data_IF_815366522461
#
_entry.id   IF_815366522461
#
_cell.length_a   1.000
_cell.length_b   1.000
_cell.length_c   1.000
_cell.angle_alpha   90.00
_cell.angle_beta   90.00
_cell.angle_gamma   90.00
#
_symmetry.space_group_name_H-M   'P 1'
#
loop_
_entity.id
_entity.type
_entity.pdbx_description
1 polymer ?
#
# COMPACT_ATOMS: atom_id res chain seq x y z
N UNK A 1 -23.30 -45.80 7.72
CA UNK A 1 -23.65 -44.43 7.87
C UNK A 1 -22.71 -43.28 9.00
N UNK A 2 -22.32 -43.47 9.89
CA UNK A 2 -21.99 -42.75 11.42
C UNK A 2 -20.17 -42.38 10.92
N UNK A 3 -19.57 -43.59 10.36
CA UNK A 3 -18.41 -43.24 9.43
C UNK A 3 -17.93 -42.30 8.63
N UNK A 4 -18.91 -41.87 7.47
CA UNK A 4 -18.89 -41.06 6.77
C UNK A 4 -18.83 -40.06 6.81
N UNK A 5 -20.07 -39.51 7.83
CA UNK A 5 -20.14 -37.53 8.88
C UNK A 5 -18.90 -37.67 9.52
N UNK A 6 -18.36 -38.45 10.50
CA UNK A 6 -16.79 -38.65 10.99
C UNK A 6 -16.04 -38.07 10.23
N UNK A 7 -15.73 -38.31 9.13
CA UNK A 7 -14.89 -38.33 8.20
C UNK A 7 -14.88 -36.96 7.28
N UNK A 8 -16.53 -36.33 7.07
CA UNK A 8 -17.10 -35.55 6.67
C UNK A 8 -16.53 -34.28 7.48
N UNK A 9 -16.55 -34.25 9.04
CA UNK A 9 -16.26 -33.38 9.68
C UNK A 9 -14.99 -33.54 9.73
N UNK A 10 -14.33 -34.17 10.27
CA UNK A 10 -12.65 -33.67 10.18
C UNK A 10 -12.05 -33.56 9.04
N UNK A 11 -12.22 -33.32 7.62
CA UNK A 11 -12.52 -32.66 6.40
C UNK A 11 -12.68 -31.25 6.51
N UNK A 12 -13.18 -30.95 7.27
CA UNK A 12 -13.95 -29.33 7.33
C UNK A 12 -13.30 -28.66 8.20
N UNK A 13 -12.92 -29.88 9.71
CA UNK A 13 -12.11 -29.18 10.41
C UNK A 13 -10.75 -28.23 10.04
N UNK A 14 -10.32 -29.65 9.31
CA UNK A 14 -9.06 -29.45 9.10
C UNK A 14 -8.78 -28.44 7.88
N UNK A 15 -9.86 -28.04 6.99
CA UNK A 15 -10.25 -26.82 6.19
C UNK A 15 -10.26 -25.70 7.11
N UNK A 16 -10.88 -25.97 8.19
CA UNK A 16 -10.81 -24.51 8.87
C UNK A 16 -9.84 -24.24 9.67
N UNK A 17 -8.99 -25.23 10.07
CA UNK A 17 -7.47 -24.56 10.32
C UNK A 17 -6.63 -23.98 9.18
N UNK A 18 -7.07 -24.58 7.87
CA UNK A 18 -6.32 -23.98 6.97
C UNK A 18 -6.05 -22.70 6.67
N UNK A 19 -7.83 -22.71 6.62
CA UNK A 19 -8.31 -21.06 6.58
C UNK A 19 -7.77 -19.88 7.43
N UNK A 20 -7.39 -20.49 8.76
CA UNK A 20 -7.17 -19.87 10.07
C UNK A 20 -5.73 -19.41 9.55
N UNK A 21 -4.91 -20.35 9.14
CA UNK A 21 -3.77 -20.20 8.84
C UNK A 21 -3.00 -19.15 7.64
N UNK A 22 -3.88 -19.16 6.79
CA UNK A 22 -3.60 -18.42 5.67
C UNK A 22 -4.40 -16.96 5.97
N UNK A 23 -5.25 -16.67 6.43
CA UNK A 23 -5.58 -15.75 7.10
C UNK A 23 -4.25 -14.81 8.27
N UNK A 24 -3.96 -15.65 9.31
CA UNK A 24 -2.93 -14.73 9.90
C UNK A 24 -1.24 -14.40 9.15
N UNK A 25 -1.14 -15.31 8.20
CA UNK A 25 -0.34 -15.43 7.10
C UNK A 25 -0.68 -14.23 6.14
N UNK A 26 -1.80 -13.83 5.95
CA UNK A 26 -2.34 -12.57 4.67
C UNK A 26 -2.32 -11.33 5.61
N UNK A 27 -2.15 -11.19 6.86
CA UNK A 27 -2.33 -10.32 7.75
C UNK A 27 -1.02 -9.52 7.68
N UNK A 28 0.41 -10.66 8.59
CA UNK A 28 1.33 -10.74 8.54
C UNK A 28 2.26 -9.91 7.47
N UNK A 29 1.70 -10.64 5.97
CA UNK A 29 1.94 -10.12 4.80
C UNK A 29 1.19 -8.57 4.47
N UNK A 30 0.23 -8.11 4.70
CA UNK A 30 -0.32 -6.75 4.62
C UNK A 30 0.33 -5.81 5.86
N UNK A 31 0.39 -6.02 6.68
CA UNK A 31 1.29 -5.58 7.95
C UNK A 31 2.65 -4.93 6.83
N UNK A 32 3.65 -5.95 6.65
CA UNK A 32 4.91 -5.73 5.85
C UNK A 32 5.10 -5.01 4.65
N UNK A 33 3.76 -4.76 4.18
CA UNK A 33 3.64 -4.41 2.24
C UNK A 33 3.29 -2.49 3.06
N UNK A 34 1.95 -2.62 3.97
CA UNK A 34 2.22 -1.26 4.63
C UNK A 34 3.53 -0.51 5.50
N UNK A 35 3.98 -1.37 6.07
CA UNK A 35 5.16 -0.83 6.31
C UNK A 35 6.74 -0.62 5.19
N UNK A 36 6.13 -1.16 4.24
CA UNK A 36 7.12 -0.99 2.51
C UNK A 36 6.46 -0.03 2.24
N UNK A 37 5.32 0.29 1.73
CA UNK A 37 4.95 1.48 1.32
C UNK A 37 5.00 3.14 2.18
N UNK A 38 5.04 2.54 3.29
CA UNK A 38 5.63 3.71 4.25
C UNK A 38 6.45 4.24 3.47
N UNK A 39 7.86 3.47 4.36
CA UNK A 39 9.29 3.51 4.03
C UNK A 39 9.55 4.23 2.69
N UNK A 40 8.76 3.50 1.41
CA UNK A 40 9.15 4.14 0.54
C UNK A 40 8.38 5.18 -0.17
N UNK A 41 7.33 5.80 0.30
CA UNK A 41 6.49 6.97 0.37
C UNK A 41 7.40 8.13 0.99
N UNK A 42 8.08 7.97 1.96
CA UNK A 42 8.40 8.81 2.74
C UNK A 42 10.30 8.86 2.28
N UNK A 43 10.52 8.10 1.58
CA UNK A 43 11.84 7.74 0.74
C UNK A 43 11.86 8.83 -0.14
N UNK A 44 10.61 8.81 -1.46
CA UNK A 44 10.47 8.96 -2.24
C UNK A 44 10.24 10.78 -2.30
N UNK A 45 9.33 11.06 -0.95
CA UNK A 45 9.56 12.47 -0.51
C UNK A 45 10.59 13.08 -0.36
N UNK A 46 10.94 12.21 0.30
CA UNK A 46 12.73 13.25 0.56
C UNK A 46 13.45 13.13 -0.71
N UNK A 47 13.42 12.40 -1.29
CA UNK A 47 14.60 13.10 -2.60
C UNK A 47 13.35 13.92 -3.77
N UNK A 48 11.57 14.10 -3.42
CA UNK A 48 11.01 14.93 -4.26
C UNK A 48 11.22 16.49 -3.75
N UNK A 49 11.36 16.80 -1.99
CA UNK A 49 12.23 18.02 -1.71
C UNK A 49 13.71 18.72 -2.11
N UNK A 50 14.26 17.64 -2.93
CA UNK A 50 15.40 18.02 -3.16
C UNK A 50 14.61 19.12 -4.58
N UNK A 51 14.03 18.74 -5.24
CA UNK A 51 13.14 19.48 -6.46
C UNK A 51 12.62 20.54 -6.07
N UNK A 52 12.73 21.19 -7.37
CA UNK A 52 11.72 22.85 -7.09
C UNK A 52 10.63 22.22 -7.19
N UNK A 53 9.95 23.31 -6.23
CA UNK A 53 8.38 23.09 -6.32
C UNK A 53 7.48 22.91 -7.51
N UNK A 54 7.50 23.70 -9.07
CA UNK A 54 7.36 23.83 -10.22
C UNK A 54 7.55 22.43 -10.85
N UNK A 55 8.60 21.93 -10.86
CA UNK A 55 8.91 20.66 -11.15
C UNK A 55 8.39 19.04 -10.14
N UNK A 56 8.57 19.43 -9.07
CA UNK A 56 7.62 18.34 -8.19
C UNK A 56 5.58 18.48 -8.75
N UNK A 57 5.28 19.82 -9.07
CA UNK A 57 4.39 19.89 -9.13
C UNK A 57 3.62 19.12 -10.69
N UNK A 58 4.59 19.35 -11.31
CA UNK A 58 4.54 18.85 -13.01
C UNK A 58 4.75 17.04 -12.59
N UNK A 59 5.45 16.41 -11.73
CA UNK A 59 6.20 15.23 -11.68
C UNK A 59 4.79 14.30 -10.83
N UNK A 60 4.35 15.34 -10.36
CA UNK A 60 2.93 14.60 -9.87
C UNK A 60 2.16 14.91 -10.83
N UNK A 61 1.67 15.67 -11.51
CA UNK A 61 0.51 15.13 -12.52
C UNK A 61 0.88 14.32 -13.67
N UNK A 62 2.04 14.44 -13.98
CA UNK A 62 2.68 13.32 -14.93
C UNK A 62 1.89 11.89 -14.51
N UNK A 63 2.62 11.87 -12.80
CA UNK A 63 2.19 10.46 -12.07
C UNK A 63 0.98 9.81 -12.27
N UNK A 64 0.35 11.29 -11.58
CA UNK A 64 -1.30 10.93 -11.10
C UNK A 64 -1.84 10.13 -12.83
N UNK A 65 -1.94 10.85 -13.96
CA UNK A 65 -1.88 10.34 -15.28
C UNK A 65 -1.87 9.05 -15.53
N UNK A 66 -0.45 8.37 -15.46
CA UNK A 66 -0.13 7.11 -15.37
C UNK A 66 -0.71 6.08 -14.75
N UNK A 67 -0.74 6.49 -13.50
CA UNK A 67 -1.80 5.82 -12.71
C UNK A 67 -3.01 5.19 -13.23
N UNK A 68 -3.98 6.63 -13.70
CA UNK A 68 -5.57 6.76 -14.46
C UNK A 68 -5.06 5.98 -15.76
N UNK A 69 -4.02 6.21 -16.33
CA UNK A 69 -4.01 5.45 -17.45
C UNK A 69 -3.59 3.96 -17.93
N UNK A 70 -3.17 3.74 -16.52
CA UNK A 70 -3.34 1.94 -16.74
C UNK A 70 -4.13 1.56 -15.83
N UNK A 71 -5.61 1.87 -15.88
CA UNK A 71 -7.06 1.73 -15.50
C UNK A 71 -7.49 0.55 -16.37
N UNK A 72 -7.84 -0.49 -15.59
CA UNK A 72 -8.52 -1.86 -16.13
C UNK A 72 -9.84 -1.63 -15.88
N UNK A 73 -10.55 -2.15 -16.66
CA UNK A 73 -12.15 -2.64 -16.18
C UNK A 73 -12.07 -3.87 -15.16
N UNK A 74 -11.17 -4.13 -14.51
CA UNK A 74 -11.13 -5.38 -13.90
C UNK A 74 -11.15 -4.86 -11.94
N UNK A 75 -12.06 -5.22 -11.15
CA UNK A 75 -12.12 -4.71 -9.71
C UNK A 75 -10.86 -5.07 -9.26
N UNK A 76 -9.62 -5.14 -9.22
CA UNK A 76 -8.31 -5.94 -8.81
C UNK A 76 -7.74 -4.22 -9.26
N UNK A 77 -7.86 -3.82 -10.90
CA UNK A 77 -7.44 -2.79 -11.28
C UNK A 77 -7.69 -1.68 -10.45
N UNK A 78 -8.68 -1.57 -10.43
CA UNK A 78 -9.56 -0.31 -9.93
C UNK A 78 -8.72 -0.17 -8.15
N UNK A 79 -8.88 -1.01 -7.15
CA UNK A 79 -8.41 -1.48 -6.17
C UNK A 79 -7.12 -0.52 -6.23
N UNK A 80 -6.35 -1.53 -7.28
CA UNK A 80 -4.94 -1.14 -7.02
C UNK A 80 -4.95 0.71 -7.38
N UNK A 81 -5.48 1.05 -8.36
CA UNK A 81 -5.61 2.27 -9.02
C UNK A 81 -6.06 3.22 -7.99
N UNK A 82 -6.69 3.02 -6.89
CA UNK A 82 -7.24 4.08 -5.67
C UNK A 82 -6.06 3.90 -4.85
N UNK A 83 -5.62 2.82 -4.75
CA UNK A 83 -4.19 2.64 -3.76
C UNK A 83 -3.14 3.67 -3.87
N UNK A 84 -2.70 3.34 -5.80
CA UNK A 84 -1.34 4.07 -6.09
C UNK A 84 -1.94 5.49 -5.78
N UNK A 85 -3.52 6.39 -5.99
CA UNK A 85 -3.97 7.69 -6.06
C UNK A 85 -3.58 8.01 -4.49
N UNK A 86 -3.92 7.18 -3.15
CA UNK A 86 -3.96 7.61 -2.14
C UNK A 86 -1.87 7.32 -1.80
N UNK A 87 -1.34 6.39 -2.17
CA UNK A 87 0.60 6.52 -2.02
C UNK A 87 1.20 8.23 -2.71
N UNK A 88 0.33 8.38 -3.76
CA UNK A 88 1.22 9.96 -4.21
C UNK A 88 0.68 10.83 -3.44
N UNK A 89 -0.48 10.64 -3.20
CA UNK A 89 -1.32 11.99 -2.48
C UNK A 89 -0.33 12.05 -0.65
N UNK A 90 0.08 10.85 -0.02
CA UNK A 90 0.96 11.14 0.82
C UNK A 90 2.77 11.38 0.38
N UNK A 91 2.89 10.54 -0.96
CA UNK A 91 4.52 11.41 -0.94
C UNK A 91 4.21 12.82 -1.11
N UNK A 92 3.19 13.35 -1.88
CA UNK A 92 3.38 14.91 -2.27
C UNK A 92 3.19 15.78 -0.93
N UNK A 93 2.24 14.90 0.26
CA UNK A 93 1.80 15.45 1.84
C UNK A 93 3.46 15.49 2.19
N UNK A 94 4.27 14.24 2.53
CA UNK A 94 5.51 14.76 2.71
C UNK A 94 6.05 15.38 2.26
N UNK A 95 6.26 15.35 0.82
CA UNK A 95 7.36 16.35 0.11
C UNK A 95 6.88 17.75 0.78
N UNK A 96 5.90 18.15 0.79
CA UNK A 96 5.35 19.45 0.67
C UNK A 96 5.55 20.09 2.19
N UNK A 97 6.17 18.88 3.56
CA UNK A 97 5.98 19.82 4.59
C UNK A 97 7.39 20.69 5.02
N UNK A 98 7.08 21.75 5.40
CA UNK A 98 7.95 22.48 5.93
C UNK A 98 9.05 21.43 6.18
N UNK A 99 10.37 22.36 6.01
CA UNK A 99 11.51 21.79 6.81
C UNK A 99 11.85 22.70 7.57
N UNK A 100 11.70 21.94 8.90
CA UNK A 100 11.81 22.50 10.70
C UNK A 100 13.31 22.28 10.25
N UNK A 101 14.02 23.76 10.13
CA UNK A 101 15.56 24.33 10.48
C UNK A 101 15.24 24.19 11.85
N UNK A 102 15.11 23.67 12.89
CA UNK A 102 15.74 23.91 13.94
C UNK A 102 16.58 24.12 14.28
N UNK A 103 17.38 24.82 13.85
CA UNK A 103 19.19 25.03 13.51
C UNK A 103 19.79 26.51 13.96
N UNK A 104 18.58 27.51 14.34
CA UNK A 104 19.22 28.58 14.49
C UNK A 104 19.85 28.62 16.47
N UNK A 105 20.72 27.97 16.67
CA UNK A 105 21.39 28.66 17.63
C UNK A 105 22.43 29.51 17.47
N UNK A 106 22.49 30.44 18.30
CA UNK A 106 23.07 31.72 18.32
C UNK A 106 24.67 31.09 18.28
#
# INVERSE_FOLDING_TARGET
MIGMWRRRRSRLDALAGRVEELEHRLDRVAIRQCVSEVMLATAVAFVLRAVGEDLLSRLMNELRKNVSATASRQTVALEMEERAAQLLDQIEYFARLPQTTDGTRH
#
